data_IF_004319012739
#
_entry.id   IF_004319012739
#
_cell.length_a   1.000
_cell.length_b   1.000
_cell.length_c   1.000
_cell.angle_alpha   90.00
_cell.angle_beta   90.00
_cell.angle_gamma   90.00
#
_symmetry.space_group_name_H-M   'P 1'
#
loop_
_entity.id
_entity.type
_entity.pdbx_description
1 polymer ?
#
# COMPACT_ATOMS: atom_id res chain seq x y z
N UNK A 1 -12.94 1.79 -3.00
CA UNK A 1 -11.26 2.43 -2.46
C UNK A 1 -11.03 2.80 -4.83
N UNK A 2 -10.25 4.01 -4.16
CA UNK A 2 -9.51 3.94 -5.82
C UNK A 2 -8.59 3.18 -5.91
N UNK A 3 -8.16 2.65 -7.20
CA UNK A 3 -6.83 1.82 -7.02
C UNK A 3 -5.40 2.67 -8.38
N UNK A 4 -5.12 2.83 -7.83
CA UNK A 4 -3.58 2.89 -8.87
C UNK A 4 -2.46 2.02 -8.81
N UNK A 5 -2.06 1.63 -10.10
CA UNK A 5 -1.11 0.66 -10.55
C UNK A 5 0.22 1.04 -11.10
N UNK A 6 1.16 1.36 -10.49
CA UNK A 6 2.10 1.84 -11.01
C UNK A 6 3.38 1.02 -11.38
N UNK A 7 3.64 0.84 -12.72
CA UNK A 7 4.99 -0.24 -12.99
C UNK A 7 6.39 0.81 -13.26
N UNK A 8 7.65 0.27 -12.84
CA UNK A 8 8.76 0.73 -12.95
C UNK A 8 9.06 -0.27 -13.69
N UNK A 9 9.44 -0.03 -14.89
CA UNK A 9 10.44 -0.48 -16.06
C UNK A 9 11.51 -0.02 -16.20
N UNK A 10 12.97 -1.21 -16.12
CA UNK A 10 13.98 -0.55 -15.97
C UNK A 10 14.98 -0.38 -14.25
N UNK A 11 13.99 -0.55 -13.36
CA UNK A 11 14.80 0.06 -12.10
C UNK A 11 13.88 -0.79 -11.23
N UNK A 12 15.03 -1.19 -10.14
CA UNK A 12 13.99 -2.15 -9.33
C UNK A 12 13.88 -0.91 -7.88
N UNK A 13 13.37 -0.88 -7.88
CA UNK A 13 13.07 -0.13 -6.35
C UNK A 13 12.94 -0.52 -4.75
N UNK A 14 13.40 0.17 -3.88
CA UNK A 14 13.59 -0.57 -2.75
C UNK A 14 12.00 -0.13 -1.71
N UNK A 15 11.73 -0.57 -0.81
CA UNK A 15 10.68 -0.03 0.08
C UNK A 15 10.95 1.34 -0.31
N UNK A 16 11.62 1.99 0.49
CA UNK A 16 11.52 3.20 0.79
C UNK A 16 11.40 4.24 -0.29
N UNK A 17 11.99 3.95 -1.85
CA UNK A 17 11.71 4.10 -2.99
C UNK A 17 10.22 4.43 -3.22
N UNK A 18 10.05 3.52 -3.74
CA UNK A 18 8.31 2.14 -3.45
C UNK A 18 7.50 3.34 -2.85
N UNK A 19 7.20 3.50 -1.10
CA UNK A 19 6.76 4.60 -0.39
C UNK A 19 6.39 6.01 -0.71
N UNK A 20 7.77 6.31 -0.97
CA UNK A 20 7.83 8.29 -1.54
C UNK A 20 7.21 8.11 -3.00
N UNK A 21 7.44 7.48 -3.73
CA UNK A 21 6.38 7.27 -4.68
C UNK A 21 5.30 7.58 -4.46
N UNK A 22 4.45 6.43 -3.45
CA UNK A 22 3.40 6.12 -3.02
C UNK A 22 2.59 7.01 -2.35
N UNK A 23 3.60 8.23 -1.76
CA UNK A 23 3.31 9.39 -1.16
C UNK A 23 3.10 10.72 -1.76
N UNK A 24 3.81 10.39 -2.92
CA UNK A 24 3.76 11.75 -4.00
C UNK A 24 2.13 11.58 -4.23
N UNK A 25 2.21 9.82 -4.70
CA UNK A 25 0.62 9.66 -5.60
C UNK A 25 -0.31 10.14 -4.85
N UNK A 26 -0.25 9.77 -3.52
CA UNK A 26 -1.61 10.12 -2.34
C UNK A 26 -1.38 11.66 -2.29
N UNK A 27 -0.75 12.25 -1.77
CA UNK A 27 -0.57 13.68 -1.68
C UNK A 27 -1.02 14.71 -3.00
N UNK A 28 -0.72 14.62 -4.01
CA UNK A 28 -1.43 14.83 -4.95
C UNK A 28 -3.19 14.95 -5.11
N UNK A 29 -3.43 14.29 -4.67
CA UNK A 29 -5.02 14.01 -4.75
C UNK A 29 -5.66 14.58 -2.99
N UNK A 30 -4.77 14.44 -2.19
CA UNK A 30 -5.13 15.18 -0.96
C UNK A 30 -4.10 15.22 0.33
N UNK A 31 -3.58 16.79 0.34
CA UNK A 31 -2.65 17.24 1.00
C UNK A 31 -2.73 16.69 2.65
N UNK A 32 -3.96 15.89 2.94
CA UNK A 32 -3.99 15.22 4.00
C UNK A 32 -4.01 13.88 4.56
N UNK A 33 -3.45 13.42 2.80
CA UNK A 33 -3.46 11.85 2.86
C UNK A 33 -2.18 11.30 3.87
N UNK A 34 -3.02 10.34 4.65
CA UNK A 34 -2.29 9.20 5.93
C UNK A 34 -2.60 7.57 5.39
N UNK A 35 -1.43 7.41 6.07
CA UNK A 35 -0.99 5.64 5.23
C UNK A 35 -1.45 5.11 6.64
N UNK A 36 -2.61 3.95 5.85
CA UNK A 36 -2.89 3.54 6.75
C UNK A 36 -2.74 2.20 7.10
N UNK A 37 -2.07 1.11 5.55
CA UNK A 37 -1.64 0.06 5.80
C UNK A 37 -0.63 -0.07 4.77
N UNK A 38 0.11 -0.68 4.59
CA UNK A 38 0.91 -1.45 3.58
C UNK A 38 1.85 -2.57 3.33
N UNK A 39 2.00 -3.24 2.59
CA UNK A 39 2.70 -4.62 2.34
C UNK A 39 3.78 -4.41 1.47
N UNK A 40 5.22 -5.03 1.83
CA UNK A 40 6.90 -5.44 1.35
C UNK A 40 6.38 -6.42 1.31
N UNK A 41 6.36 -7.30 -0.09
CA UNK A 41 6.13 -8.42 -0.44
C UNK A 41 7.41 -9.08 -0.71
N UNK A 42 8.74 -8.09 -0.72
CA UNK A 42 9.82 -8.89 -1.06
C UNK A 42 10.54 -9.29 0.40
N UNK A 43 10.24 -8.34 1.42
CA UNK A 43 10.33 -8.92 3.29
C UNK A 43 9.93 -9.78 3.70
N UNK A 44 8.47 -9.72 2.67
CA UNK A 44 7.22 -10.53 3.83
C UNK A 44 6.45 -9.88 4.99
N UNK A 45 6.59 -8.49 4.70
CA UNK A 45 6.33 -7.97 5.81
C UNK A 45 5.32 -6.48 5.22
N UNK A 46 4.16 -6.20 6.27
CA UNK A 46 3.07 -5.61 6.21
C UNK A 46 3.07 -4.80 7.85
N UNK A 47 2.36 -3.65 7.68
CA UNK A 47 1.77 -3.27 8.66
C UNK A 47 -0.16 -2.50 8.20
N UNK A 48 -0.73 -3.02 9.78
CA UNK A 48 -0.29 -3.21 10.99
C UNK A 48 -0.03 -5.21 10.87
N UNK A 49 1.05 -5.66 11.70
CA UNK A 49 1.88 -6.86 11.69
C UNK A 49 1.14 -7.68 12.49
N UNK A 50 0.01 -7.56 13.58
CA UNK A 50 -0.25 -8.01 14.54
C UNK A 50 -2.12 -8.41 14.37
N UNK A 51 -2.34 -8.33 13.44
CA UNK A 51 -3.30 -8.83 12.57
C UNK A 51 -3.49 -9.92 12.26
N UNK A 52 -4.05 -10.90 12.03
CA UNK A 52 -4.56 -12.51 11.36
C UNK A 52 -3.70 -12.01 9.94
N UNK A 53 -3.23 -12.81 9.50
CA UNK A 53 -2.40 -13.39 8.22
C UNK A 53 -3.81 -13.04 6.61
N UNK A 54 -4.61 -13.67 7.15
CA UNK A 54 -5.68 -13.51 6.34
C UNK A 54 -7.53 -13.21 6.71
N UNK A 55 -7.73 -13.02 6.51
CA UNK A 55 -10.00 -12.69 6.90
C UNK A 55 -10.33 -13.27 5.26
N UNK A 56 -11.16 -14.49 5.56
CA UNK A 56 -11.93 -14.65 4.54
C UNK A 56 -11.22 -14.75 3.27
N UNK A 57 -9.91 -15.10 3.26
CA UNK A 57 -8.84 -15.43 1.63
C UNK A 57 -8.04 -13.91 1.57
N UNK A 58 -8.17 -13.03 2.42
CA UNK A 58 -7.53 -11.64 1.72
C UNK A 58 -7.09 -11.38 3.25
N UNK A 59 -5.28 -10.68 2.58
CA UNK A 59 -4.66 -10.35 3.65
C UNK A 59 -5.12 -9.24 4.64
N UNK A 60 -5.00 -9.43 5.85
CA UNK A 60 -5.56 -8.93 7.10
C UNK A 60 -4.84 -7.03 7.04
N UNK A 61 -3.63 -6.98 6.64
CA UNK A 61 -3.58 -5.29 6.30
C UNK A 61 -4.43 -4.71 5.67
N UNK A 62 -5.10 -5.70 4.37
CA UNK A 62 -5.13 -4.91 3.01
C UNK A 62 -7.04 -4.66 3.60
N UNK A 63 -7.51 -5.77 4.25
CA UNK A 63 -8.56 -5.13 5.39
C UNK A 63 -8.69 -4.31 6.17
N UNK A 64 -7.84 -4.19 7.22
CA UNK A 64 -7.76 -3.01 7.89
C UNK A 64 -7.79 -2.25 7.29
N UNK A 65 -6.50 -1.57 5.97
CA UNK A 65 -7.18 -0.22 5.24
C UNK A 65 -8.10 0.01 4.87
N UNK A 66 -9.10 -1.10 4.25
CA UNK A 66 -10.40 -0.81 4.07
C UNK A 66 -11.16 -0.25 4.69
N UNK A 67 -11.36 -0.87 5.96
CA UNK A 67 -12.00 -0.77 7.59
C UNK A 67 -11.89 0.55 7.57
N UNK A 68 -10.27 0.94 7.79
CA UNK A 68 -10.33 2.47 8.97
C UNK A 68 -9.69 3.56 7.27
N UNK A 69 -11.23 3.83 6.59
CA UNK A 69 -11.18 4.88 5.70
C UNK A 69 -10.35 4.94 4.72
N UNK A 70 -9.43 4.10 4.58
CA UNK A 70 -8.85 3.45 3.03
C UNK A 70 -9.49 4.03 1.79
N UNK A 71 -8.68 5.46 1.53
CA UNK A 71 -9.58 5.47 0.18
C UNK A 71 -8.98 5.39 -1.34
N UNK A 72 -7.55 5.34 -1.22
CA UNK A 72 -6.55 5.09 -2.30
C UNK A 72 -5.66 3.78 -1.70
N UNK A 73 -5.84 2.88 -3.17
CA UNK A 73 -4.75 1.36 -2.71
C UNK A 73 -3.89 2.11 -3.98
N UNK A 74 -2.50 2.16 -3.32
CA UNK A 74 -1.56 2.50 -4.62
C UNK A 74 -0.68 0.99 -4.86
N UNK A 75 -0.79 0.23 -5.65
CA UNK A 75 0.10 -0.89 -5.71
C UNK A 75 1.41 -0.55 -6.80
N UNK A 76 2.42 -0.91 -6.32
CA UNK A 76 3.71 -0.82 -7.50
C UNK A 76 4.44 -2.37 -7.56
N UNK A 77 4.16 -2.34 -8.78
CA UNK A 77 5.64 -3.17 -9.75
C UNK A 77 4.60 -4.68 -9.15
N UNK A 78 3.14 -4.86 -9.91
CA UNK A 78 2.19 -5.49 -9.78
C UNK A 78 2.22 -6.41 -8.16
N UNK A 79 1.67 -5.86 -7.46
CA UNK A 79 1.64 -5.50 -5.46
C UNK A 79 3.11 -6.15 -4.92
N UNK A 80 3.92 -5.76 -5.75
CA UNK A 80 5.04 -6.09 -4.93
C UNK A 80 5.58 -5.56 -3.68
N UNK A 81 5.06 -4.12 -3.95
CA UNK A 81 4.34 -2.86 -2.47
C UNK A 81 3.27 -2.87 -2.82
N UNK A 82 2.38 -2.34 -1.77
CA UNK A 82 1.38 -1.58 -1.36
C UNK A 82 1.23 -0.89 -0.40
N UNK A 83 0.50 0.21 -1.07
CA UNK A 83 0.17 1.57 -0.03
C UNK A 83 -1.30 2.11 -0.11
N UNK A 84 -2.18 1.90 1.24
CA UNK A 84 -3.46 2.05 1.03
C UNK A 84 -3.52 3.82 2.56
N UNK A 85 -3.92 4.44 1.55
CA UNK A 85 -3.98 6.06 2.24
C UNK A 85 -5.54 6.04 2.62
N UNK A 86 -5.58 7.02 3.49
CA UNK A 86 -7.09 7.36 3.82
C UNK A 86 -7.39 8.59 2.66
#
# INVERSE_FOLDING_TARGET
MKKIECLVDGYVLDFDQARELGRIMAEKGNDYATLVSWCDRDKGVHSPCCLKCEFKGEPGWEVYGRNHEGRLRISIDNDRFVFIYS
#
